data_IF_914525379874
#
_entry.id   IF_914525379874
#
_cell.length_a   1.000
_cell.length_b   1.000
_cell.length_c   1.000
_cell.angle_alpha   90.00
_cell.angle_beta   90.00
_cell.angle_gamma   90.00
#
_symmetry.space_group_name_H-M   'P 1'
#
loop_
_entity.id
_entity.type
_entity.pdbx_description
1 polymer ?
#
# COMPACT_ATOMS: atom_id res chain seq x y z
N UNK A 1 14.77 -20.22 19.17
CA UNK A 1 14.53 -20.33 17.13
C UNK A 1 12.84 -20.33 16.84
N UNK A 2 11.90 -20.54 17.69
CA UNK A 2 10.97 -20.61 17.63
C UNK A 2 10.10 -18.98 17.29
N UNK A 3 10.54 -18.26 18.20
CA UNK A 3 9.43 -16.85 17.76
C UNK A 3 10.12 -15.94 17.23
N UNK A 4 11.79 -15.98 16.48
CA UNK A 4 12.13 -15.70 15.07
C UNK A 4 11.24 -16.02 13.72
N UNK A 5 11.06 -17.41 13.70
CA UNK A 5 9.87 -18.05 12.67
C UNK A 5 9.20 -17.04 12.69
N UNK A 6 8.16 -17.60 14.12
CA UNK A 6 6.71 -16.60 14.22
C UNK A 6 7.02 -15.24 13.74
N UNK A 7 7.81 -14.05 14.09
CA UNK A 7 7.38 -12.96 13.74
C UNK A 7 7.81 -12.39 11.93
N UNK A 8 8.19 -12.92 11.53
CA UNK A 8 8.58 -13.04 10.10
C UNK A 8 7.34 -13.66 9.54
N UNK A 9 6.52 -14.21 9.87
CA UNK A 9 5.64 -15.13 9.44
C UNK A 9 4.12 -14.35 9.68
N UNK A 10 4.26 -13.34 11.00
CA UNK A 10 3.52 -12.42 11.29
C UNK A 10 3.39 -11.16 10.58
N UNK A 11 4.59 -10.65 10.52
CA UNK A 11 5.02 -9.74 8.89
C UNK A 11 4.60 -9.70 7.56
N UNK A 12 4.42 -10.97 7.28
CA UNK A 12 4.31 -11.15 6.05
C UNK A 12 2.88 -11.31 6.13
N UNK A 13 2.14 -11.98 6.90
CA UNK A 13 0.36 -11.84 6.82
C UNK A 13 0.15 -10.16 7.17
N UNK A 14 0.51 -9.50 8.37
CA UNK A 14 0.56 -8.29 7.86
C UNK A 14 0.32 -7.78 6.39
N UNK A 15 1.67 -7.60 5.84
CA UNK A 15 1.83 -7.20 4.66
C UNK A 15 1.11 -7.55 3.88
N UNK A 16 0.90 -9.01 3.54
CA UNK A 16 -0.66 -9.44 2.91
C UNK A 16 -2.07 -8.88 3.05
N UNK A 17 -2.41 -8.87 4.05
CA UNK A 17 -3.34 -8.08 4.72
C UNK A 17 -3.80 -6.75 4.09
N UNK A 18 -2.73 -5.72 4.41
CA UNK A 18 -2.39 -4.69 3.96
C UNK A 18 -2.51 -4.40 2.43
N UNK A 19 -2.23 -5.18 1.79
CA UNK A 19 -1.96 -4.98 0.00
C UNK A 19 -3.74 -5.16 -0.22
N UNK A 20 -4.13 -6.38 0.52
CA UNK A 20 -5.49 -6.40 -0.04
C UNK A 20 -6.36 -5.14 0.52
N UNK A 21 -6.62 -4.42 1.35
CA UNK A 21 -7.36 -3.79 1.85
C UNK A 21 -7.10 -2.14 1.02
N UNK A 22 -6.08 -2.28 0.77
CA UNK A 22 -5.55 -0.66 -0.25
C UNK A 22 -5.51 -1.20 -1.62
N UNK A 23 -5.62 -2.66 -2.13
CA UNK A 23 -6.58 -2.96 -3.51
C UNK A 23 -8.06 -2.79 -3.08
N UNK A 24 -8.95 -3.19 -2.13
CA UNK A 24 -10.02 -2.79 -2.01
C UNK A 24 -10.33 -1.92 -1.94
N UNK A 25 -10.02 -0.77 -1.18
CA UNK A 25 -10.22 0.39 -1.10
C UNK A 25 -10.08 1.78 -2.59
N UNK A 26 -8.98 1.41 -3.11
CA UNK A 26 -7.92 2.10 -4.63
C UNK A 26 -9.61 1.46 -5.48
N UNK A 27 -10.00 0.07 -5.80
CA UNK A 27 -11.17 -0.19 -6.71
C UNK A 27 -12.43 0.14 -6.06
N UNK A 28 -12.37 0.47 -4.83
CA UNK A 28 -13.85 1.34 -4.41
C UNK A 28 -13.79 2.68 -5.07
N UNK A 29 -12.78 3.35 -4.88
CA UNK A 29 -12.23 4.84 -5.39
C UNK A 29 -12.55 5.17 -6.75
N UNK A 30 -11.76 4.42 -7.30
CA UNK A 30 -11.52 3.81 -9.16
C UNK A 30 -13.52 3.50 -9.42
N UNK A 31 -14.45 2.89 -8.80
CA UNK A 31 -15.97 2.62 -9.09
C UNK A 31 -16.55 3.91 -8.47
N UNK A 32 -16.28 4.61 -7.33
CA UNK A 32 -17.04 5.74 -7.40
C UNK A 32 -16.56 6.80 -8.55
N UNK A 33 -15.50 7.48 -8.91
CA UNK A 33 -15.25 8.17 -9.75
C UNK A 33 -14.98 8.13 -10.98
N UNK A 34 -15.43 6.57 -11.65
CA UNK A 34 -15.82 6.24 -13.41
C UNK A 34 -17.04 5.94 -13.47
N UNK A 35 -17.99 5.87 -12.29
CA UNK A 35 -19.32 5.24 -12.64
C UNK A 35 -19.01 3.99 -13.28
N UNK A 36 -18.09 3.41 -13.62
CA UNK A 36 -18.17 1.83 -14.19
C UNK A 36 -18.04 0.92 -13.32
N UNK A 37 -18.58 -0.30 -13.07
CA UNK A 37 -18.93 -1.54 -12.57
C UNK A 37 -17.35 -2.39 -12.80
N UNK A 38 -16.80 -2.27 -14.14
CA UNK A 38 -16.38 -3.55 -15.27
C UNK A 38 -15.54 -2.66 -15.86
N UNK A 39 -14.30 -3.61 -16.69
CA UNK A 39 -13.27 -2.67 -17.14
C UNK A 39 -11.92 -2.84 -16.90
N UNK A 40 -11.19 -2.76 -18.05
CA UNK A 40 -9.82 -2.03 -18.04
C UNK A 40 -8.97 -1.72 -16.75
N UNK A 41 -9.57 -0.76 -16.14
CA UNK A 41 -9.42 0.08 -14.85
C UNK A 41 -9.15 -0.76 -14.16
N UNK A 42 -9.75 -2.10 -13.33
CA UNK A 42 -9.95 -2.81 -12.69
C UNK A 42 -8.56 -4.18 -12.46
N UNK A 43 -7.95 -4.05 -13.51
CA UNK A 43 -7.02 -5.13 -13.63
C UNK A 43 -6.07 -4.59 -12.72
N UNK A 44 -6.13 -3.47 -11.42
CA UNK A 44 -5.03 -2.90 -10.70
C UNK A 44 -4.68 -4.34 -9.88
N UNK A 45 -3.34 -4.19 -9.80
CA UNK A 45 -2.93 -5.75 -8.40
C UNK A 45 -2.03 -4.96 -7.16
N UNK A 46 -2.15 -5.06 -6.23
CA UNK A 46 -1.53 -4.63 -4.85
C UNK A 46 -0.71 -5.81 -4.55
N UNK A 47 0.80 -5.94 -4.44
CA UNK A 47 1.55 -7.34 -4.00
C UNK A 47 2.25 -6.52 -2.90
N UNK A 48 2.37 -7.19 -1.55
CA UNK A 48 3.58 -6.86 -0.53
C UNK A 48 4.48 -7.54 -1.75
N UNK A 49 6.08 -6.95 -1.26
CA UNK A 49 7.70 -7.42 -2.00
C UNK A 49 8.37 -7.55 -0.56
N UNK A 50 8.86 -8.93 -0.13
CA UNK A 50 9.30 -8.84 1.18
C UNK A 50 10.93 -9.19 0.61
N UNK A 51 12.14 -8.48 1.68
CA UNK A 51 13.08 -8.64 1.40
C UNK A 51 13.75 -8.92 2.63
N UNK A 52 14.72 -10.17 2.56
CA UNK A 52 15.38 -10.73 3.83
C UNK A 52 14.27 -11.16 5.49
N UNK A 53 12.78 -12.13 4.44
CA UNK A 53 11.99 -12.15 5.45
C UNK A 53 10.99 -10.85 5.80
N UNK A 54 11.42 -9.45 5.33
CA UNK A 54 10.69 -8.74 6.15
C UNK A 54 9.93 -7.48 5.09
N UNK A 55 8.81 -7.01 5.05
CA UNK A 55 8.21 -5.83 4.44
C UNK A 55 8.90 -5.21 3.60
N UNK A 56 9.64 -5.06 2.68
CA UNK A 56 10.16 -3.74 2.06
C UNK A 56 9.30 -2.87 1.23
N UNK A 57 8.81 -3.45 0.52
CA UNK A 57 7.56 -2.11 -0.34
C UNK A 57 6.34 -3.09 -0.63
N UNK A 58 5.27 -2.03 -0.74
CA UNK A 58 3.75 -2.47 -1.67
C UNK A 58 4.06 -1.69 -2.67
N UNK A 59 3.89 -2.46 -3.77
CA UNK A 59 3.70 -2.40 -5.10
C UNK A 59 2.28 -2.35 -5.30
N UNK A 60 2.07 -1.37 -6.16
CA UNK A 60 0.57 -0.80 -6.71
C UNK A 60 1.10 -0.74 -8.25
N UNK A 61 0.14 -1.95 -9.08
CA UNK A 61 0.31 -1.96 -10.87
C UNK A 61 -1.06 -2.05 -11.12
N UNK A 62 -1.05 -0.50 -11.89
CA UNK A 62 -2.40 0.07 -12.02
C UNK A 62 -1.83 0.40 -14.09
N UNK A 63 -3.46 -0.05 -14.65
CA UNK A 63 -3.15 0.14 -16.30
C UNK A 63 -3.09 1.63 -16.36
N UNK A 64 -2.13 1.79 -17.93
CA UNK A 64 -1.76 3.63 -18.00
C UNK A 64 -2.71 3.98 -18.45
N UNK A 65 -3.93 4.02 -18.77
CA UNK A 65 -4.83 5.00 -18.70
C UNK A 65 -5.68 5.45 -17.54
N UNK A 66 -5.77 4.42 -16.34
CA UNK A 66 -6.03 4.76 -14.79
C UNK A 66 -5.16 6.39 -14.31
N UNK A 67 -3.61 6.01 -14.75
CA UNK A 67 -2.70 6.42 -13.59
C UNK A 67 -2.59 8.18 -13.93
N UNK A 68 -2.26 8.27 -15.66
CA UNK A 68 -2.13 9.65 -15.75
C UNK A 68 -3.57 10.53 -15.81
N UNK A 69 -4.76 9.98 -16.24
CA UNK A 69 -6.33 10.80 -16.67
C UNK A 69 -6.60 11.01 -15.17
N UNK A 70 -6.01 10.41 -14.19
CA UNK A 70 -7.36 10.37 -12.67
C UNK A 70 -6.22 10.75 -11.89
N UNK A 71 -4.79 10.90 -12.16
CA UNK A 71 -4.21 11.40 -10.75
C UNK A 71 -3.97 12.84 -11.03
N UNK A 72 -3.30 13.04 -12.34
CA UNK A 72 -2.77 14.79 -13.24
C UNK A 72 -4.01 15.16 -13.78
N UNK A 73 -5.15 14.99 -13.67
CA UNK A 73 -5.94 15.14 -14.89
C UNK A 73 -5.64 15.82 -16.40
N UNK A 74 -6.33 15.71 -17.28
CA UNK A 74 -6.42 15.92 -18.65
C UNK A 74 -6.90 17.03 -19.14
N UNK A 75 -6.28 17.73 -19.71
CA UNK A 75 -6.72 19.05 -21.09
C UNK A 75 -6.73 18.97 -22.12
N UNK A 76 -7.42 18.38 -23.12
CA UNK A 76 -7.11 18.26 -24.54
C UNK A 76 -8.93 18.63 -24.86
N UNK A 77 -8.75 18.86 -26.55
CA UNK A 77 -9.56 19.11 -27.25
C UNK A 77 -9.81 17.86 -27.94
N UNK A 78 -11.49 17.53 -28.06
CA UNK A 78 -12.46 16.15 -28.73
C UNK A 78 -12.05 17.00 -29.85
N UNK A 79 -12.12 15.91 -30.86
CA UNK A 79 -12.47 16.22 -32.19
C UNK A 79 -13.45 16.38 -32.86
N UNK A 80 -14.84 16.70 -32.13
CA UNK A 80 -15.51 17.71 -32.00
C UNK A 80 -15.43 19.25 -32.14
N UNK A 81 -14.23 19.91 -31.49
CA UNK A 81 -13.89 20.36 -31.08
C UNK A 81 -13.72 21.38 -29.60
N UNK A 82 -14.89 20.50 -28.81
CA UNK A 82 -15.40 20.51 -27.43
C UNK A 82 -14.18 20.41 -26.73
N UNK A 83 -13.84 21.26 -25.90
CA UNK A 83 -12.60 21.61 -24.93
C UNK A 83 -13.09 20.23 -23.62
N UNK A 84 -12.20 19.17 -23.42
CA UNK A 84 -12.46 18.29 -22.35
C UNK A 84 -11.12 18.90 -21.36
N UNK A 85 -11.93 19.02 -19.99
CA UNK A 85 -11.17 19.22 -18.97
C UNK A 85 -11.25 17.81 -17.92
N UNK A 86 -10.89 17.26 -17.94
CA UNK A 86 -10.48 15.89 -16.66
C UNK A 86 -9.77 16.73 -15.71
N UNK A 87 -10.57 16.65 -14.24
CA UNK A 87 -9.59 17.42 -13.45
C UNK A 87 -9.18 15.98 -12.42
N UNK A 88 -7.90 16.32 -11.72
CA UNK A 88 -7.25 15.29 -10.99
C UNK A 88 -8.23 14.73 -9.84
N UNK A 89 -8.33 13.33 -9.62
CA UNK A 89 -9.40 12.93 -9.08
C UNK A 89 -8.37 12.03 -7.65
N UNK A 90 -7.79 12.33 -6.92
CA UNK A 90 -7.13 12.55 -5.73
C UNK A 90 -7.32 10.96 -4.97
N UNK A 91 -7.11 9.33 -6.18
CA UNK A 91 -7.64 8.33 -5.52
C UNK A 91 -6.74 7.58 -5.05
N UNK A 92 -5.85 8.01 -5.13
CA UNK A 92 -4.74 7.36 -3.74
C UNK A 92 -4.01 8.15 -2.86
N UNK A 93 -4.48 9.18 -2.34
CA UNK A 93 -4.88 9.77 -1.52
C UNK A 93 -5.72 9.00 -0.76
N UNK A 94 -7.38 9.18 -1.47
CA UNK A 94 -8.43 8.36 -1.04
C UNK A 94 -8.42 7.45 -0.52
N UNK A 95 -7.65 5.80 -0.98
CA UNK A 95 -7.79 5.09 -1.08
C UNK A 95 -6.39 4.48 0.20
N UNK A 96 -5.37 4.82 0.82
CA UNK A 96 -4.90 5.39 1.86
C UNK A 96 -5.35 5.84 2.69
N UNK A 97 -5.25 7.26 2.60
CA UNK A 97 -6.16 7.69 3.48
C UNK A 97 -7.50 7.12 3.96
N UNK A 98 -8.26 6.66 3.48
CA UNK A 98 -9.25 6.37 4.04
C UNK A 98 -9.45 4.93 4.68
N UNK A 99 -9.25 5.29 6.04
CA UNK A 99 -8.73 4.29 7.51
C UNK A 99 -7.49 4.15 8.12
N UNK A 100 -7.03 5.41 7.92
CA UNK A 100 -5.38 5.72 8.68
C UNK A 100 -4.40 4.29 8.15
N UNK A 101 -4.65 3.54 6.96
CA UNK A 101 -3.76 2.13 6.38
C UNK A 101 -2.54 2.58 7.01
N UNK A 102 -2.10 3.52 6.24
CA UNK A 102 -0.56 3.88 6.95
C UNK A 102 0.30 3.64 7.95
N UNK A 103 -0.97 4.48 8.88
CA UNK A 103 -0.46 4.45 10.29
C UNK A 103 -0.56 3.32 10.70
N UNK A 104 -1.99 2.21 10.69
CA UNK A 104 -2.07 0.81 10.95
C UNK A 104 -1.24 0.00 10.40
N UNK A 105 -0.55 0.31 9.33
CA UNK A 105 0.74 -0.69 8.99
C UNK A 105 2.01 -0.27 10.25
N UNK A 106 2.33 0.93 10.02
CA UNK A 106 3.29 1.36 10.72
C UNK A 106 3.20 0.49 12.22
N UNK A 107 2.15 1.28 12.78
CA UNK A 107 2.08 0.31 14.44
C UNK A 107 2.12 -1.13 14.28
N UNK A 108 1.54 -1.86 13.39
CA UNK A 108 1.25 -2.93 13.33
C UNK A 108 2.79 -3.89 12.99
N UNK A 109 3.31 -3.09 11.96
CA UNK A 109 5.23 -3.63 12.06
C UNK A 109 5.97 -3.12 12.97
N UNK A 110 5.82 -1.77 13.38
CA UNK A 110 6.40 -1.05 14.62
C UNK A 110 6.39 -2.09 15.87
N UNK A 111 5.43 -2.63 16.56
CA UNK A 111 5.18 -3.45 17.21
C UNK A 111 6.03 -4.95 17.27
N UNK A 112 5.56 -5.15 16.42
CA UNK A 112 6.52 -6.89 15.76
C UNK A 112 7.88 -6.60 15.79
N UNK A 113 8.34 -5.82 15.20
CA UNK A 113 10.00 -5.35 15.35
C UNK A 113 10.78 -5.22 16.59
N UNK A 114 10.28 -4.05 17.06
CA UNK A 114 10.05 -3.91 18.63
C UNK A 114 10.39 -5.02 19.85
N UNK A 115 9.28 -5.64 19.02
CA UNK A 115 9.79 -7.34 20.10
C UNK A 115 10.98 -7.97 19.75
N UNK A 116 11.44 -7.86 18.47
CA UNK A 116 12.44 -8.08 18.13
C UNK A 116 13.67 -7.75 18.34
N UNK A 117 13.93 -6.59 18.63
CA UNK A 117 14.37 -5.73 19.38
C UNK A 117 15.02 -6.28 20.93
N UNK A 118 14.14 -5.98 21.59
CA UNK A 118 13.66 -6.16 23.05
C UNK A 118 14.20 -7.74 23.36
N UNK A 119 14.08 -8.83 22.25
CA UNK A 119 14.64 -10.12 22.72
C UNK A 119 15.69 -10.19 22.44
N UNK A 120 16.77 -9.30 21.80
CA UNK A 120 18.24 -9.24 21.53
C UNK A 120 18.97 -8.34 22.70
N UNK A 121 18.19 -8.41 23.55
CA UNK A 121 19.10 -7.47 24.91
C UNK A 121 19.75 -7.73 25.26
N UNK A 122 21.17 -7.56 25.20
CA UNK A 122 21.72 -8.81 26.30
C UNK A 122 22.18 -7.88 27.21
N UNK A 123 22.56 -7.97 28.59
CA UNK A 123 23.60 -7.70 29.75
C UNK A 123 24.65 -7.81 29.41
N UNK A 124 25.53 -7.08 29.46
CA UNK A 124 26.80 -7.67 29.24
C UNK A 124 27.64 -6.66 30.71
N UNK A 125 28.63 -7.07 31.66
CA UNK A 125 29.03 -6.66 32.66
C UNK A 125 30.23 -6.31 32.03
N UNK A 126 30.95 -5.10 31.81
CA UNK A 126 32.35 -4.40 32.07
C UNK A 126 32.99 -4.94 33.13
N UNK A 127 33.83 -6.41 33.64
CA UNK A 127 34.67 -6.31 34.27
C UNK A 127 36.13 -6.45 34.11
N UNK A 128 36.67 -4.91 34.61
CA UNK A 128 38.59 -4.92 34.75
C UNK A 128 38.24 -6.19 35.35
N UNK A 129 39.26 -7.21 35.27
CA UNK A 129 40.28 -8.00 35.51
C UNK A 129 41.75 -7.92 35.12
#
# INVERSE_FOLDING_TARGET
>A
MAGEIDIFLAEQQTGKAFASRVKRNLLASIRSKTKQKTGKAFKTSVKPVFKNGFLDRITITTPYYIYPILTVGFEGTKKNGVNARLKALDFFNEALENGKLVNDLADAIGAQRAEQVVARINLTRSGNE
#
